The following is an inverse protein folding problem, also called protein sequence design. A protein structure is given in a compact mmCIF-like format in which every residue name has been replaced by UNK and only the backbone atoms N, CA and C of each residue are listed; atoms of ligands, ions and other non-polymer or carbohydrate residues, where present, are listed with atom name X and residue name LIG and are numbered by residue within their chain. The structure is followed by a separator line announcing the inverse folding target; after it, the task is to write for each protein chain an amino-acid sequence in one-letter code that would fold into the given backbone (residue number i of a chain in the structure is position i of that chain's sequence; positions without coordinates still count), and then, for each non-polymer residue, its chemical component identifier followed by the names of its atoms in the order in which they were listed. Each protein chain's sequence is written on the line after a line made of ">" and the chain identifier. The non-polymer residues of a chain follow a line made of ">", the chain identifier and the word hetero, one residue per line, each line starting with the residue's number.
data_IF_113415790280
#
_entry.id   IF_113415790280
#
_cell.length_a   1.000
_cell.length_b   1.000
_cell.length_c   1.000
_cell.angle_alpha   90.00
_cell.angle_beta   90.00
_cell.angle_gamma   90.00
#
_symmetry.space_group_name_H-M   'P 1'
#
loop_
_entity.id
_entity.type
_entity.pdbx_description
1 polymer ?
#
# COMPACT_ATOMS: atom_id res chain seq x y z
N UNK A 1 -2.40 -4.33 -19.66
CA UNK A 1 -1.76 -3.93 -18.76
C UNK A 1 -1.66 -5.04 -17.50
N UNK A 2 -2.61 -6.27 -17.42
CA UNK A 2 -1.67 -7.79 -16.54
C UNK A 2 0.00 -7.71 -16.69
N UNK A 3 0.62 -8.47 -17.58
CA UNK A 3 1.73 -8.71 -17.62
C UNK A 3 2.31 -7.83 -16.27
N UNK A 4 2.57 -6.24 -16.37
CA UNK A 4 3.45 -5.78 -15.77
C UNK A 4 3.88 -6.09 -13.87
N UNK A 5 2.44 -6.35 -13.06
CA UNK A 5 2.39 -6.54 -12.32
C UNK A 5 3.27 -8.42 -11.77
N UNK A 6 3.13 -9.28 -12.37
CA UNK A 6 3.12 -10.42 -12.88
C UNK A 6 5.03 -10.65 -12.80
N UNK A 7 5.49 -9.62 -13.58
CA UNK A 7 6.69 -9.38 -13.66
C UNK A 7 7.58 -8.71 -12.42
N UNK A 8 7.00 -8.28 -11.67
CA UNK A 8 7.32 -7.18 -10.24
C UNK A 8 7.15 -8.40 -9.53
N UNK A 9 6.78 -9.02 -8.87
CA UNK A 9 6.93 -10.37 -8.20
C UNK A 9 8.04 -11.69 -8.66
N UNK A 10 8.14 -11.49 -10.36
CA UNK A 10 9.07 -12.20 -10.72
C UNK A 10 10.30 -11.89 -10.58
N UNK A 11 10.54 -10.05 -10.61
CA UNK A 11 11.31 -9.24 -10.48
C UNK A 11 12.03 -9.68 -8.89
N UNK A 12 11.44 -9.60 -7.78
CA UNK A 12 11.68 -9.57 -6.58
C UNK A 12 12.55 -11.23 -6.30
N UNK A 13 11.91 -12.36 -6.86
CA UNK A 13 12.44 -13.46 -7.33
C UNK A 13 14.08 -13.54 -7.98
N UNK A 14 13.71 -12.53 -9.01
CA UNK A 14 15.24 -12.32 -10.06
C UNK A 14 16.32 -11.91 -9.21
N UNK A 15 15.90 -11.04 -8.38
CA UNK A 15 17.47 -10.92 -7.24
C UNK A 15 17.99 -11.72 -6.58
N UNK A 16 17.72 -12.96 -6.44
CA UNK A 16 18.12 -14.11 -5.60
C UNK A 16 18.73 -14.42 -7.11
N UNK A 17 18.44 -14.50 -7.86
CA UNK A 17 19.61 -14.94 -8.86
C UNK A 17 21.09 -14.29 -9.91
N UNK A 18 20.50 -12.93 -9.74
CA UNK A 18 21.69 -11.93 -10.02
C UNK A 18 22.83 -12.31 -8.31
N UNK A 19 22.45 -12.73 -7.01
CA UNK A 19 23.28 -12.96 -6.46
C UNK A 19 23.81 -14.30 -6.51
N UNK A 20 23.11 -15.50 -7.13
CA UNK A 20 23.77 -16.48 -7.16
C UNK A 20 24.91 -16.70 -8.27
N UNK A 21 24.20 -15.84 -9.86
CA UNK A 21 25.49 -15.12 -10.61
C UNK A 21 26.69 -14.66 -10.16
N UNK A 22 26.54 -13.48 -9.75
CA UNK A 22 27.52 -13.00 -9.05
C UNK A 22 28.52 -13.97 -7.60
N UNK A 23 27.80 -14.78 -7.66
CA UNK A 23 28.55 -15.69 -6.71
C UNK A 23 29.15 -16.70 -7.49
N UNK A 24 28.80 -17.46 -8.36
CA UNK A 24 29.26 -18.15 -9.46
C UNK A 24 30.21 -17.67 -10.20
N UNK A 25 30.46 -16.82 -10.58
CA UNK A 25 31.58 -15.27 -11.43
C UNK A 25 32.87 -15.56 -10.13
N UNK A 26 32.49 -15.15 -9.08
CA UNK A 26 33.32 -15.05 -7.92
C UNK A 26 33.86 -16.14 -7.67
N UNK A 27 33.01 -17.34 -7.46
CA UNK A 27 33.55 -18.60 -7.59
C UNK A 27 34.65 -19.19 -8.68
N UNK A 28 34.26 -18.96 -10.06
CA UNK A 28 34.93 -19.16 -10.99
C UNK A 28 36.15 -18.60 -11.25
N UNK A 29 36.58 -17.19 -11.15
CA UNK A 29 37.59 -16.33 -10.96
C UNK A 29 38.38 -16.89 -10.30
N UNK A 30 37.88 -16.83 -8.71
CA UNK A 30 39.38 -17.33 -7.57
C UNK A 30 39.76 -18.95 -8.00
N UNK A 31 38.97 -19.72 -8.21
CA UNK A 31 39.22 -20.86 -8.98
C UNK A 31 40.44 -21.17 -10.10
N UNK A 32 40.18 -20.43 -10.94
CA UNK A 32 41.04 -19.76 -11.57
C UNK A 32 42.57 -20.14 -11.30
N UNK A 33 42.20 -18.40 -10.47
CA UNK A 33 43.40 -17.37 -9.65
C UNK A 33 43.89 -19.21 -8.94
N UNK A 34 44.09 -20.00 -8.22
CA UNK A 34 43.93 -20.93 -7.27
C UNK A 34 44.63 -21.61 -7.92
N UNK A 35 44.27 -22.45 -9.45
CA UNK A 35 45.17 -23.15 -10.03
C UNK A 35 46.32 -22.57 -11.00
N UNK A 36 46.08 -21.65 -11.12
CA UNK A 36 47.35 -20.78 -11.77
C UNK A 36 48.49 -20.94 -10.89
N UNK A 37 48.55 -20.52 -9.32
CA UNK A 37 49.28 -20.99 -8.23
C UNK A 37 49.46 -22.19 -7.74
N UNK A 38 49.64 -22.85 -8.19
CA UNK A 38 50.02 -24.70 -6.90
C UNK A 38 50.21 -24.28 -5.57
N UNK A 39 51.24 -23.67 -5.88
CA UNK A 39 52.48 -23.65 -4.50
C UNK A 39 52.13 -22.62 -3.53
N UNK A 40 51.16 -21.88 -3.37
CA UNK A 40 50.95 -20.95 -2.61
C UNK A 40 50.49 -21.68 -1.51
N UNK A 41 51.07 -21.72 -0.17
CA UNK A 41 50.91 -22.18 1.21
C UNK A 41 49.56 -22.47 1.18
N UNK A 42 49.72 -23.88 2.64
CA UNK A 42 48.34 -24.60 3.67
C UNK A 42 48.34 -23.56 4.61
N UNK A 43 49.37 -22.69 4.82
CA UNK A 43 48.92 -22.53 6.29
C UNK A 43 48.62 -20.85 6.31
N UNK A 44 48.52 -20.21 5.58
CA UNK A 44 47.51 -19.29 5.49
C UNK A 44 45.96 -19.36 5.09
N UNK A 45 46.31 -20.60 4.61
CA UNK A 45 44.49 -21.45 4.29
C UNK A 45 44.01 -21.65 5.33
N UNK A 46 44.63 -22.09 6.51
CA UNK A 46 44.43 -22.80 7.45
C UNK A 46 43.45 -21.08 8.74
N UNK A 47 44.13 -20.02 8.71
CA UNK A 47 43.95 -18.59 8.96
C UNK A 47 42.42 -17.91 8.80
N UNK A 48 42.33 -18.36 7.11
CA UNK A 48 41.45 -17.92 6.38
C UNK A 48 40.30 -18.37 6.62
N UNK A 49 40.01 -19.88 6.33
CA UNK A 49 39.09 -20.67 6.50
C UNK A 49 38.27 -20.43 7.89
N UNK A 50 39.00 -20.36 8.84
CA UNK A 50 38.74 -20.30 10.55
C UNK A 50 38.27 -18.85 10.66
N UNK A 51 38.98 -17.95 10.11
CA UNK A 51 38.29 -16.22 10.43
C UNK A 51 37.14 -16.55 9.40
N UNK A 52 36.68 -16.93 8.73
CA UNK A 52 35.66 -16.63 7.46
C UNK A 52 34.65 -17.55 8.79
N UNK A 53 34.65 -18.72 8.69
CA UNK A 53 33.54 -19.23 9.77
C UNK A 53 33.08 -18.40 11.02
N UNK A 54 34.28 -17.99 12.01
CA UNK A 54 34.05 -16.86 12.75
C UNK A 54 33.50 -15.69 12.82
N UNK A 55 33.87 -15.27 11.70
CA UNK A 55 32.92 -14.09 10.55
C UNK A 55 31.59 -14.00 10.25
N UNK A 56 31.33 -15.29 9.85
CA UNK A 56 29.87 -15.70 9.45
C UNK A 56 29.13 -15.73 10.67
N UNK A 57 29.42 -17.02 11.32
CA UNK A 57 28.81 -17.06 12.99
C UNK A 57 28.80 -15.79 13.69
N UNK A 58 29.48 -14.80 14.30
CA UNK A 58 29.47 -13.83 14.55
C UNK A 58 28.23 -12.68 14.00
N UNK A 59 28.25 -12.66 12.85
CA UNK A 59 27.27 -11.90 11.47
C UNK A 59 26.08 -12.29 11.86
N UNK A 60 25.84 -13.53 11.78
CA UNK A 60 24.64 -14.24 12.03
C UNK A 60 23.81 -14.01 13.50
N UNK A 61 24.38 -14.35 14.40
CA UNK A 61 24.32 -14.13 15.85
C UNK A 61 24.34 -12.70 15.89
N UNK A 62 24.18 -11.32 15.25
CA UNK A 62 24.24 -9.98 15.38
C UNK A 62 23.19 -9.91 14.51
N UNK A 63 23.00 -10.08 13.74
CA UNK A 63 21.42 -9.96 12.65
C UNK A 63 20.31 -10.52 13.89
N UNK A 64 20.50 -11.72 13.73
CA UNK A 64 19.31 -12.49 14.45
C UNK A 64 19.00 -11.67 15.74
N UNK A 65 20.31 -11.16 16.60
CA UNK A 65 19.69 -10.50 18.19
C UNK A 65 19.38 -9.30 17.74
N UNK A 66 19.43 -8.25 16.93
CA UNK A 66 18.69 -6.67 16.35
C UNK A 66 17.44 -7.52 16.18
N UNK A 67 17.59 -8.68 15.07
CA UNK A 67 15.66 -9.08 14.49
C UNK A 67 15.16 -9.25 15.32
N UNK A 68 15.60 -9.69 16.63
CA UNK A 68 14.81 -10.26 18.45
C UNK A 68 14.92 -9.06 19.04
N UNK A 69 15.31 -8.16 19.11
CA UNK A 69 15.43 -7.23 20.22
C UNK A 69 14.04 -6.27 19.60
N UNK A 70 14.21 -5.76 17.39
CA UNK A 70 13.07 -5.20 17.06
C UNK A 70 11.88 -5.91 17.54
N UNK A 71 11.87 -7.52 17.03
CA UNK A 71 10.64 -7.97 17.47
C UNK A 71 9.88 -7.92 18.96
N UNK A 72 10.83 -7.55 19.74
CA UNK A 72 10.24 -7.56 21.26
C UNK A 72 10.12 -6.55 21.63
N UNK A 73 10.60 -5.30 20.98
CA UNK A 73 10.08 -4.38 20.97
C UNK A 73 8.54 -3.60 20.27
N UNK A 74 8.60 -4.48 19.49
CA UNK A 74 7.14 -4.03 18.88
C UNK A 74 5.65 -4.76 19.59
N UNK A 75 6.14 -5.14 21.18
CA UNK A 75 5.13 -6.26 21.87
C UNK A 75 4.16 -7.50 21.61
N UNK A 76 4.51 -7.52 20.35
CA UNK A 76 3.59 -9.26 19.80
C UNK A 76 4.37 -10.28 19.82
N UNK A 77 4.46 -11.35 20.32
CA UNK A 77 5.27 -12.41 20.76
C UNK A 77 4.52 -13.47 19.25
N UNK A 78 3.30 -12.68 18.60
CA UNK A 78 3.41 -13.30 17.29
C UNK A 78 3.61 -12.84 16.10
N UNK A 79 4.49 -12.17 16.06
CA UNK A 79 5.45 -11.33 15.10
C UNK A 79 6.54 -12.24 14.77
N UNK A 80 6.93 -12.15 16.31
CA UNK A 80 8.18 -13.07 16.21
C UNK A 80 8.09 -14.48 15.37
N UNK A 81 6.52 -14.98 15.78
CA UNK A 81 6.82 -16.41 14.98
C UNK A 81 6.44 -16.66 13.65
N UNK A 82 5.77 -15.13 12.91
CA UNK A 82 5.88 -14.72 11.57
C UNK A 82 7.33 -14.60 11.21
N UNK A 83 7.64 -13.67 11.97
CA UNK A 83 9.29 -13.46 11.16
C UNK A 83 10.30 -14.64 10.99
N UNK A 84 10.33 -15.64 12.37
CA UNK A 84 11.19 -16.75 12.62
C UNK A 84 11.03 -17.56 11.41
N UNK A 85 9.51 -18.02 11.38
CA UNK A 85 9.33 -19.39 10.73
C UNK A 85 8.77 -18.85 8.91
N UNK A 86 9.14 -17.63 8.61
CA UNK A 86 9.48 -17.62 7.55
C UNK A 86 10.12 -18.48 6.61
N UNK A 87 9.88 -18.71 5.54
CA UNK A 87 10.41 -19.79 4.31
C UNK A 87 12.14 -18.72 4.29
N UNK A 88 12.16 -17.51 3.82
CA UNK A 88 12.99 -17.00 3.77
C UNK A 88 14.05 -16.48 4.48
N UNK A 89 13.85 -16.50 6.06
CA UNK A 89 14.83 -16.82 7.43
C UNK A 89 14.92 -18.00 7.52
N UNK A 90 14.25 -19.33 7.24
CA UNK A 90 15.10 -20.41 7.80
C UNK A 90 15.75 -20.90 6.55
N UNK A 91 15.70 -20.38 4.78
CA UNK A 91 16.75 -20.40 3.98
C UNK A 91 18.00 -19.82 4.28
N UNK A 92 17.85 -18.69 4.05
CA UNK A 92 18.97 -18.27 4.97
C UNK A 92 20.29 -18.48 6.18
N UNK A 93 18.94 -19.08 7.33
CA UNK A 93 19.41 -19.72 8.42
C UNK A 93 20.45 -21.26 7.93
N UNK A 94 19.95 -21.69 6.77
CA UNK A 94 20.62 -23.11 6.16
C UNK A 94 21.79 -22.84 5.25
N UNK A 95 21.69 -21.55 4.63
CA UNK A 95 22.59 -20.87 3.81
C UNK A 95 23.84 -20.12 4.81
N UNK A 96 23.80 -19.89 6.18
CA UNK A 96 24.54 -19.23 7.06
C UNK A 96 25.21 -20.58 7.73
N UNK A 97 24.42 -21.37 7.78
CA UNK A 97 25.05 -22.89 8.71
C UNK A 97 25.81 -23.68 7.88
N UNK A 98 25.33 -23.33 6.36
CA UNK A 98 26.55 -24.16 5.32
C UNK A 98 27.37 -23.39 5.12
N UNK A 99 27.74 -22.17 5.21
CA UNK A 99 28.80 -21.50 4.90
C UNK A 99 29.40 -21.01 6.39
N UNK A 100 29.11 -21.52 7.99
CA UNK A 100 29.95 -21.95 8.54
C UNK A 100 30.73 -23.20 8.59
N UNK A 101 29.89 -24.47 8.35
CA UNK A 101 30.25 -25.71 8.69
C UNK A 101 31.24 -26.14 7.40
N UNK A 102 31.10 -25.40 6.05
CA UNK A 102 31.98 -25.67 5.11
C UNK A 102 33.26 -25.22 5.53
N UNK A 103 33.45 -24.42 5.63
CA UNK A 103 34.65 -23.95 6.10
C UNK A 103 35.83 -24.75 6.94
N UNK A 104 35.20 -24.96 7.73
CA UNK A 104 35.24 -26.30 8.95
C UNK A 104 35.64 -27.39 8.50
N UNK A 105 34.81 -28.32 8.09
CA UNK A 105 35.19 -29.36 7.02
C UNK A 105 36.02 -29.32 6.08
N UNK A 106 36.23 -28.34 5.26
CA UNK A 106 37.47 -27.94 4.28
C UNK A 106 38.87 -27.77 5.10
N UNK A 107 38.99 -27.88 6.70
CA UNK A 107 40.27 -27.74 7.16
C UNK A 107 40.15 -28.92 8.07
N UNK A 108 39.00 -30.50 7.86
CA UNK A 108 39.19 -31.38 8.78
C UNK A 108 39.80 -32.33 7.51
N UNK A 109 39.34 -32.33 6.30
CA UNK A 109 39.78 -33.12 4.91
C UNK A 109 40.73 -32.51 4.22
N UNK A 110 41.45 -31.60 4.56
CA UNK A 110 42.64 -30.54 4.49
C UNK A 110 41.98 -30.19 2.52
N UNK A 111 41.27 -30.27 2.18
CA UNK A 111 40.75 -29.51 0.57
C UNK A 111 41.20 -28.03 0.57
N UNK A 112 42.66 -27.45 0.61
CA UNK A 112 42.92 -25.88 1.03
C UNK A 112 42.55 -25.12 -0.11
N UNK A 113 43.27 -25.56 -1.15
CA UNK A 113 42.82 -24.96 -2.54
C UNK A 113 41.18 -24.72 -2.96
N UNK A 114 40.11 -25.61 -3.43
CA UNK A 114 39.20 -25.66 -3.33
C UNK A 114 38.01 -24.94 -2.19
N UNK A 115 38.87 -25.26 -0.46
CA UNK A 115 38.30 -24.83 0.01
C UNK A 115 38.37 -23.42 0.15
N UNK A 116 39.33 -22.81 0.02
CA UNK A 116 39.32 -21.71 0.55
C UNK A 116 38.55 -20.67 -0.67
N UNK A 117 38.99 -21.00 -1.97
CA UNK A 117 37.77 -20.29 -3.26
C UNK A 117 36.18 -20.13 -2.48
N UNK A 118 35.66 -21.66 -2.34
CA UNK A 118 34.06 -21.69 -2.09
C UNK A 118 34.26 -21.21 -0.97
N UNK A 119 34.53 -21.41 -0.05
CA UNK A 119 34.44 -20.70 1.72
C UNK A 119 34.56 -19.37 1.02
N UNK A 120 35.20 -18.68 0.40
CA UNK A 120 34.56 -16.83 0.47
C UNK A 120 33.76 -16.55 -0.76
N UNK A 121 33.54 -17.58 -1.69
CA UNK A 121 32.18 -17.18 -2.29
C UNK A 121 31.18 -17.81 -1.24
N UNK A 122 30.77 -18.27 -0.84
CA UNK A 122 29.48 -18.40 0.17
C UNK A 122 29.91 -17.69 1.36
N UNK A 123 30.66 -16.83 2.00
CA UNK A 123 30.87 -16.08 2.80
C UNK A 123 29.99 -14.61 2.07
N UNK A 124 30.45 -14.37 0.89
CA UNK A 124 29.98 -13.06 -0.19
C UNK A 124 29.16 -13.40 -0.24
N UNK A 125 28.32 -14.41 -0.57
CA UNK A 125 26.77 -15.05 -0.55
C UNK A 125 26.09 -14.59 0.49
N UNK A 126 26.60 -15.01 1.59
CA UNK A 126 25.60 -15.14 2.82
C UNK A 126 25.73 -13.66 3.31
N UNK A 127 26.68 -12.87 3.37
CA UNK A 127 26.49 -10.93 3.58
C UNK A 127 25.78 -10.62 2.67
N UNK A 128 25.60 -10.87 1.21
CA UNK A 128 24.79 -10.24 0.20
C UNK A 128 23.69 -10.62 0.36
N UNK A 129 23.60 -11.80 1.23
CA UNK A 129 21.64 -12.42 1.02
C UNK A 129 21.37 -11.65 2.52
N UNK A 130 22.17 -11.17 3.51
CA UNK A 130 21.58 -10.22 4.23
C UNK A 130 20.79 -8.83 3.98
N UNK A 131 21.02 -8.31 2.78
CA UNK A 131 20.36 -7.03 2.25
C UNK A 131 18.91 -7.76 1.87
N UNK A 132 18.38 -8.66 0.55
CA UNK A 132 17.00 -9.17 0.68
C UNK A 132 16.35 -9.39 1.74
N UNK A 133 17.23 -9.84 2.72
CA UNK A 133 16.47 -10.41 4.45
C UNK A 133 16.26 -9.13 5.33
N UNK A 134 16.62 -8.65 5.66
CA UNK A 134 16.70 -7.17 6.00
C UNK A 134 15.77 -6.63 5.76
N UNK A 135 15.33 -6.38 4.18
CA UNK A 135 14.43 -5.40 3.91
C UNK A 135 12.95 -6.13 3.68
N UNK A 136 13.16 -7.78 4.04
CA UNK A 136 11.87 -7.92 3.82
C UNK A 136 11.71 -8.11 5.79
N UNK A 137 12.03 -8.14 6.73
CA UNK A 137 12.33 -7.93 8.00
C UNK A 137 11.43 -6.65 7.83
N UNK A 138 12.23 -5.59 7.50
CA UNK A 138 11.26 -4.43 7.75
C UNK A 138 10.22 -4.40 7.17
N UNK A 139 10.34 -4.71 6.11
CA UNK A 139 8.50 -4.69 5.38
C UNK A 139 7.73 -5.04 6.45
N UNK A 140 7.75 -6.34 7.05
CA UNK A 140 7.12 -6.90 7.79
C UNK A 140 6.87 -6.38 8.76
N UNK A 141 8.02 -5.67 9.61
CA UNK A 141 7.87 -4.82 11.12
C UNK A 141 6.58 -3.35 10.17
N UNK A 142 7.29 -3.05 9.44
CA UNK A 142 6.52 -1.69 9.07
C UNK A 142 4.90 -1.60 8.30
N UNK A 143 4.63 -2.73 7.93
CA UNK A 143 3.69 -2.84 7.25
C UNK A 143 2.35 -3.75 8.72
N UNK A 144 2.91 -5.04 8.64
CA UNK A 144 2.08 -6.09 9.30
C UNK A 144 2.28 -5.54 10.94
N UNK A 145 3.24 -5.34 11.75
CA UNK A 145 2.83 -4.66 12.57
C UNK A 145 2.68 -3.49 13.19
N UNK A 146 3.61 -2.36 12.56
CA UNK A 146 3.10 -1.16 12.76
C UNK A 146 1.87 -0.72 12.08
N UNK A 147 0.86 -1.30 11.21
CA UNK A 147 -0.47 -1.10 10.86
C UNK A 147 -1.46 -1.40 11.96
N UNK A 148 -0.77 -2.70 12.62
CA UNK A 148 -2.02 -3.13 13.67
C UNK A 148 -1.89 -2.49 14.82
N UNK A 149 -0.31 -2.24 15.14
CA UNK A 149 -0.32 -1.09 16.43
C UNK A 149 -0.59 0.03 16.51
N UNK A 150 -0.63 0.95 15.45
CA UNK A 150 -1.45 2.17 14.80
C UNK A 150 -2.79 1.69 15.13
N UNK A 151 -3.50 0.96 14.67
CA UNK A 151 -5.01 0.74 15.06
C UNK A 151 -5.35 0.62 15.72
N UNK A 152 -4.49 -0.09 16.53
CA UNK A 152 -5.22 -0.12 18.04
C UNK A 152 -4.71 0.86 19.33
N UNK A 153 -4.10 1.48 18.64
CA UNK A 153 -3.34 2.55 19.59
C UNK A 153 -5.01 3.86 19.46
N UNK A 154 -5.41 4.52 17.46
CA UNK A 154 -6.16 4.85 17.26
C UNK A 154 -7.64 4.50 18.15
N UNK A 155 -7.59 3.49 18.03
CA UNK A 155 -9.11 2.94 18.13
C UNK A 155 -9.39 3.03 19.90
N UNK A 156 -7.90 2.72 20.95
CA UNK A 156 -7.92 3.19 22.49
C UNK A 156 -8.20 4.58 22.22
N UNK A 157 -7.35 5.25 21.83
CA UNK A 157 -7.51 6.47 21.92
C UNK A 157 -8.93 7.15 21.58
N UNK A 158 -10.05 6.47 20.77
CA UNK A 158 -10.95 6.98 19.68
C UNK A 158 -12.34 6.35 21.50
N UNK A 159 -12.10 4.82 21.63
CA UNK A 159 -12.93 4.57 22.99
C UNK A 159 -12.88 5.16 24.31
N UNK A 160 -11.70 6.29 24.68
CA UNK A 160 -11.14 6.45 25.94
C UNK A 160 -12.00 8.07 25.19
N UNK A 161 -12.71 8.26 24.10
CA UNK A 161 -12.85 9.98 24.04
C UNK A 161 -11.84 10.98 23.90
N UNK A 162 -10.49 10.75 24.52
CA UNK A 162 -9.35 11.39 24.54
C UNK A 162 -9.29 11.81 22.82
N UNK A 163 -8.89 13.00 22.36
CA UNK A 163 -8.97 13.18 21.00
C UNK A 163 -7.50 12.43 20.39
N UNK A 164 -7.83 11.17 19.50
CA UNK A 164 -6.93 10.86 19.20
C UNK A 164 -5.53 11.54 18.67
N UNK A 165 -4.36 11.10 19.03
CA UNK A 165 -3.25 11.65 18.85
C UNK A 165 -3.12 12.03 16.80
N UNK A 166 -3.74 13.50 16.67
CA UNK A 166 -3.83 13.48 15.03
C UNK A 166 -2.56 12.87 14.06
N UNK A 167 -1.47 12.64 14.70
CA UNK A 167 0.00 12.28 14.31
C UNK A 167 -0.01 10.78 13.76
N UNK A 168 -1.19 10.03 14.55
CA UNK A 168 -1.14 8.73 14.66
C UNK A 168 -1.93 8.22 12.99
N UNK A 169 -3.05 8.70 13.13
CA UNK A 169 -3.74 8.96 11.63
C UNK A 169 -2.82 9.48 10.15
N UNK A 170 -2.22 10.25 10.69
CA UNK A 170 -1.17 11.24 9.38
C UNK A 170 -0.16 9.93 9.32
N UNK A 171 0.38 9.03 10.60
CA UNK A 171 1.90 8.34 10.63
C UNK A 171 0.88 7.15 9.34
N UNK A 172 -0.19 6.73 9.55
CA UNK A 172 -1.08 6.07 8.65
C UNK A 172 -1.36 6.29 7.18
N UNK A 173 -1.86 7.20 7.33
CA UNK A 173 -1.30 8.00 5.91
C UNK A 173 -0.37 8.00 5.16
N UNK A 174 1.01 8.32 5.81
CA UNK A 174 2.55 8.21 5.19
C UNK A 174 2.57 7.09 4.82
N UNK A 175 2.43 5.94 5.78
CA UNK A 175 2.47 4.41 5.74
C UNK A 175 1.92 3.81 4.20
N UNK A 176 0.42 4.65 4.16
CA UNK A 176 -0.01 4.40 2.70
C UNK A 176 0.59 4.96 1.54
N UNK A 177 1.12 6.09 1.74
CA UNK A 177 2.00 6.68 0.50
C UNK A 177 3.19 5.92 0.11
N UNK A 178 4.10 5.54 1.10
CA UNK A 178 5.12 4.45 0.79
C UNK A 178 4.69 3.17 0.75
N UNK A 179 3.44 2.48 0.57
CA UNK A 179 3.16 1.48 0.31
C UNK A 179 2.38 1.28 -1.23
N UNK A 180 2.21 2.99 -1.92
CA UNK A 180 1.99 3.32 -3.61
C UNK A 180 3.14 3.33 -3.77
N UNK A 181 4.05 4.26 -3.30
CA UNK A 181 5.35 4.34 -4.11
C UNK A 181 5.87 2.62 -4.57
N UNK A 182 6.37 1.67 -3.04
CA UNK A 182 6.55 0.57 -3.32
C UNK A 182 5.50 -0.54 -4.23
N UNK A 183 4.19 -0.42 -4.64
CA UNK A 183 3.49 -0.95 -5.67
C UNK A 183 2.85 -2.13 -4.45
N UNK A 184 2.52 -1.76 -3.20
CA UNK A 184 2.21 -3.15 -2.66
C UNK A 184 0.33 -2.61 -2.15
N UNK A 185 -0.28 -4.10 -3.11
CA UNK A 185 -2.06 -3.26 -3.22
C UNK A 185 -2.53 -4.11 -2.04
N UNK A 186 -1.70 -5.40 -1.31
CA UNK A 186 -2.03 -5.78 0.00
C UNK A 186 -2.16 -5.38 0.79
N UNK A 187 -0.87 -4.25 0.94
CA UNK A 187 -0.77 -2.79 2.63
C UNK A 187 -2.06 -2.10 1.70
N UNK A 188 -2.38 -1.71 0.91
CA UNK A 188 -2.99 -0.24 0.98
C UNK A 188 -4.45 -0.68 1.30
N UNK A 189 -4.64 -2.11 0.51
CA UNK A 189 -6.24 -2.60 1.45
C UNK A 189 -6.37 -2.68 2.80
N UNK A 190 -5.05 -2.98 3.41
CA UNK A 190 -5.13 -3.33 4.78
C UNK A 190 -5.26 -1.77 5.26
N UNK A 191 -4.55 -0.76 4.87
CA UNK A 191 -4.85 0.30 5.19
C UNK A 191 -6.07 1.00 5.40
N UNK A 192 -6.63 0.88 4.21
CA UNK A 192 -8.18 1.23 3.88
C UNK A 192 -8.78 1.15 4.64
N UNK A 193 -9.15 -0.51 5.35
CA UNK A 193 -9.63 -0.93 6.04
C UNK A 193 -9.77 -0.50 7.80
N UNK A 194 -8.24 -0.36 8.40
CA UNK A 194 -8.19 0.01 8.87
C UNK A 194 -8.63 1.39 9.11
N UNK A 195 -8.48 2.46 8.15
CA UNK A 195 -8.77 4.00 8.18
C UNK A 195 -10.58 3.62 8.22
N UNK A 196 -10.83 3.00 7.37
CA UNK A 196 -12.53 2.85 7.44
C UNK A 196 -13.10 3.01 8.57
N UNK A 197 -12.69 1.65 9.82
CA UNK A 197 -12.99 1.42 10.73
C UNK A 197 -12.79 2.21 11.86
N UNK A 198 -11.50 2.85 11.54
CA UNK A 198 -11.45 4.08 12.58
C UNK A 198 -12.39 5.61 12.09
N UNK A 199 -12.78 5.36 11.03
CA UNK A 199 -13.49 6.97 10.67
C UNK A 199 -15.18 6.49 10.96
N UNK A 200 -15.70 4.95 10.24
CA UNK A 200 -16.87 4.52 11.19
C UNK A 200 -17.07 4.85 12.78
N UNK A 201 -15.75 4.45 13.77
CA UNK A 201 -15.77 4.53 15.24
C UNK A 201 -15.73 5.86 15.85
N UNK A 202 -14.68 6.40 14.82
CA UNK A 202 -14.83 8.46 15.57
C UNK A 202 -16.33 9.28 14.85
N UNK A 203 -16.63 8.73 13.98
CA UNK A 203 -17.97 8.88 13.59
C UNK A 203 -18.98 8.94 14.65
N UNK A 204 -19.28 7.87 15.13
CA UNK A 204 -20.45 7.08 15.97
C UNK A 204 -19.77 7.73 17.16
N UNK A 205 -18.46 8.00 17.71
CA UNK A 205 -17.87 9.03 18.92
C UNK A 205 -18.41 10.26 18.63
N UNK A 206 -18.84 10.79 17.92
CA UNK A 206 -19.09 12.32 17.17
C UNK A 206 -17.66 13.21 17.29
N UNK A 207 -16.84 12.41 17.40
CA UNK A 207 -15.21 13.09 17.15
C UNK A 207 -14.89 13.84 15.56
N UNK A 208 -16.11 14.28 15.07
CA UNK A 208 -15.98 14.98 13.70
C UNK A 208 -14.59 15.39 13.21
N UNK A 209 -13.69 16.31 14.12
CA UNK A 209 -12.27 16.42 13.49
C UNK A 209 -11.88 15.24 12.93
N UNK A 210 -11.47 14.17 13.76
CA UNK A 210 -11.00 12.97 13.60
C UNK A 210 -11.19 12.01 12.39
N UNK A 211 -12.83 12.26 11.99
CA UNK A 211 -13.53 11.85 11.09
C UNK A 211 -12.81 12.34 9.91
N UNK A 212 -12.82 13.69 9.98
CA UNK A 212 -12.48 14.88 8.65
C UNK A 212 -11.23 14.09 8.28
N UNK A 213 -10.16 14.00 9.38
CA UNK A 213 -8.69 13.32 8.66
C UNK A 213 -8.55 12.57 8.58
N UNK A 214 -9.79 11.30 8.62
CA UNK A 214 -9.70 9.94 8.02
C UNK A 214 -10.48 10.48 6.72
N UNK A 215 -10.97 11.06 6.52
CA UNK A 215 -11.59 10.97 5.53
C UNK A 215 -10.23 11.51 4.01
N UNK A 216 -9.62 12.51 4.30
CA UNK A 216 -8.11 13.09 3.64
C UNK A 216 -7.53 12.41 3.54
N UNK A 217 -7.07 11.47 4.59
CA UNK A 217 -6.43 10.45 3.97
C UNK A 217 -6.87 9.34 3.16
N UNK A 218 -8.14 8.74 3.23
CA UNK A 218 -8.49 7.60 2.51
C UNK A 218 -8.49 8.40 0.75
N UNK A 219 -9.13 9.39 0.92
CA UNK A 219 -8.82 10.50 -0.21
C UNK A 219 -8.08 10.10 -1.08
N UNK A 220 -6.36 10.88 -0.42
CA UNK A 220 -5.09 11.11 -0.76
C UNK A 220 -4.98 9.74 -0.97
N UNK A 221 -4.85 8.92 -0.52
CA UNK A 221 -4.46 7.36 -0.81
C UNK A 221 -5.19 6.86 -1.82
N UNK A 222 -6.55 7.15 -2.11
CA UNK A 222 -7.43 6.74 -3.39
C UNK A 222 -7.09 7.30 -4.46
N UNK A 223 -6.88 8.83 -4.56
CA UNK A 223 -6.03 9.24 -5.91
C UNK A 223 -4.87 8.82 -5.75
N UNK A 224 -4.16 8.59 -4.98
CA UNK A 224 -2.55 7.85 -5.70
C UNK A 224 -2.37 6.79 -6.13
N UNK A 225 -3.80 5.74 -5.39
CA UNK A 225 -3.63 4.47 -5.98
C UNK A 225 -4.14 4.73 -7.59
N UNK A 226 -5.61 5.65 -7.71
CA UNK A 226 -5.60 5.93 -9.25
C UNK A 226 -4.51 5.97 -9.88
N UNK A 227 -3.85 7.09 -10.08
CA UNK A 227 -2.69 7.80 -10.46
C UNK A 227 -1.80 6.77 -10.89
N UNK A 228 -1.41 5.45 -9.96
CA UNK A 228 -0.48 4.53 -9.90
C UNK A 228 -1.34 3.36 -10.92
N UNK A 229 -2.44 3.79 -11.28
CA UNK A 229 -3.18 2.04 -11.93
C UNK A 229 -3.28 1.12 -11.01
N UNK A 230 -3.47 1.11 -9.80
CA UNK A 230 -3.83 0.01 -8.89
C UNK A 230 -5.27 -0.72 -9.13
N UNK A 231 -4.64 -2.30 -8.64
CA UNK A 231 -6.39 -2.66 -9.04
C UNK A 231 -7.27 -2.46 -8.53
N UNK A 232 -8.66 -2.64 -9.03
CA UNK A 232 -10.00 -3.00 -8.13
C UNK A 232 -10.02 -2.95 -7.19
N UNK A 233 -9.43 -3.78 -6.63
CA UNK A 233 -9.28 -4.16 -4.94
C UNK A 233 -9.06 -3.42 -3.80
N UNK A 234 -8.22 -2.39 -4.19
CA UNK A 234 -7.71 -1.33 -3.49
C UNK A 234 -8.02 -0.38 -3.49
N UNK A 235 -8.19 0.40 -4.62
CA UNK A 235 -9.37 1.60 -4.94
C UNK A 235 -10.64 1.27 -4.21
N UNK A 236 -11.39 0.32 -5.11
CA UNK A 236 -12.55 -0.05 -4.23
C UNK A 236 -13.05 0.15 -2.51
N UNK A 237 -11.61 -0.46 -2.07
CA UNK A 237 -11.53 -0.45 -0.42
C UNK A 237 -11.55 0.77 0.46
N UNK A 238 -10.84 1.61 -0.67
CA UNK A 238 -10.99 3.34 0.16
C UNK A 238 -12.47 3.60 -0.29
N UNK A 239 -13.13 3.70 -1.65
CA UNK A 239 -14.37 4.06 -2.30
C UNK A 239 -15.60 3.85 -0.86
N UNK A 240 -15.41 2.32 -0.88
CA UNK A 240 -16.05 1.58 -0.10
C UNK A 240 -15.80 2.40 1.89
N UNK A 241 -14.79 2.38 1.75
CA UNK A 241 -14.52 3.14 3.22
C UNK A 241 -15.03 4.60 3.54
N UNK A 242 -15.01 5.36 2.58
CA UNK A 242 -15.41 6.80 2.22
C UNK A 242 -17.23 6.35 2.46
N UNK A 243 -17.82 5.73 1.93
CA UNK A 243 -19.24 5.41 1.73
C UNK A 243 -19.62 4.82 3.25
N UNK A 244 -18.84 4.07 3.69
CA UNK A 244 -19.10 3.83 5.09
C UNK A 244 -19.17 4.56 6.22
N UNK A 245 -17.95 5.43 6.16
CA UNK A 245 -18.23 7.24 7.30
C UNK A 245 -19.23 7.31 6.81
N UNK A 246 -19.24 8.13 5.40
CA UNK A 246 -20.75 8.81 5.36
C UNK A 246 -22.10 8.14 6.22
N UNK A 247 -22.37 6.88 5.65
CA UNK A 247 -23.59 6.17 6.27
C UNK A 247 -23.49 6.06 8.01
N UNK A 248 -22.51 6.13 8.33
CA UNK A 248 -22.06 6.39 9.91
C UNK A 248 -22.67 7.69 10.20
N UNK A 249 -21.99 8.78 9.74
CA UNK A 249 -22.22 9.72 9.96
C UNK A 249 -23.57 10.70 9.83
N UNK A 250 -24.29 10.11 8.83
CA UNK A 250 -25.79 10.46 8.52
C UNK A 250 -26.68 9.93 9.56
N UNK A 251 -26.33 8.52 10.19
CA UNK A 251 -27.09 7.82 11.32
C UNK A 251 -27.29 8.72 12.49
N UNK A 252 -25.64 9.27 12.83
CA UNK A 252 -25.68 10.13 14.23
C UNK A 252 -26.91 11.36 14.07
N UNK A 253 -28.29 11.36 14.43
CA UNK A 253 -29.38 12.17 14.21
C UNK A 253 -29.56 13.40 14.88
N UNK A 254 -28.67 13.08 16.18
CA UNK A 254 -29.00 14.04 17.00
C UNK A 254 -27.84 15.43 17.33
N UNK A 255 -27.13 15.69 16.29
CA UNK A 255 -26.63 16.66 16.29
C UNK A 255 -26.30 17.63 15.01
N UNK A 256 -27.73 18.47 14.52
CA UNK A 256 -27.12 19.07 13.22
C UNK A 256 -25.89 20.09 14.11
N UNK A 257 -25.06 19.85 13.04
CA UNK A 257 -24.07 21.19 12.95
C UNK A 257 -22.96 20.68 12.07
N UNK A 258 -22.54 22.33 11.91
CA UNK A 258 -21.21 22.80 10.77
C UNK A 258 -20.65 21.59 10.18
N UNK A 259 -19.66 20.76 11.35
CA UNK A 259 -18.99 19.58 11.33
C UNK A 259 -19.42 18.39 10.69
N UNK A 260 -20.94 17.63 10.93
CA UNK A 260 -21.20 16.53 10.44
C UNK A 260 -21.42 16.93 8.94
N UNK A 261 -21.97 18.23 8.21
CA UNK A 261 -22.36 18.46 6.89
C UNK A 261 -21.07 18.45 6.26
N UNK A 262 -19.86 19.61 6.82
CA UNK A 262 -18.54 18.97 6.50
C UNK A 262 -18.11 17.63 6.24
N UNK A 263 -17.99 16.87 7.00
CA UNK A 263 -17.83 15.81 6.79
C UNK A 263 -18.42 15.12 5.77
N UNK A 264 -19.60 15.36 5.73
CA UNK A 264 -20.69 14.57 3.81
C UNK A 264 -19.99 15.46 2.85
N UNK A 265 -19.55 16.32 3.20
CA UNK A 265 -19.21 17.46 1.97
C UNK A 265 -17.88 16.87 1.44
N UNK A 266 -17.23 16.85 2.13
CA UNK A 266 -15.23 16.37 2.26
C UNK A 266 -15.44 14.91 1.46
N UNK A 267 -16.59 13.57 2.44
CA UNK A 267 -16.52 12.52 1.36
C UNK A 267 -16.92 12.66 0.02
N UNK A 268 -17.96 13.37 -0.22
CA UNK A 268 -19.00 13.41 -1.05
C UNK A 268 -17.79 14.03 -2.44
N UNK A 269 -16.73 15.42 -2.19
CA UNK A 269 -15.62 15.60 -2.59
C UNK A 269 -14.39 14.70 -3.06
N UNK A 270 -14.28 13.53 -1.90
CA UNK A 270 -13.30 12.45 -2.26
C UNK A 270 -13.87 11.49 -2.96
N UNK A 271 -14.84 11.11 -3.26
CA UNK A 271 -15.91 10.06 -4.17
C UNK A 271 -15.89 11.00 -5.36
N UNK A 272 -15.88 12.11 -5.50
CA UNK A 272 -16.03 13.13 -6.84
C UNK A 272 -14.47 12.69 -7.65
N UNK A 273 -13.49 13.38 -6.49
CA UNK A 273 -11.91 13.18 -7.14
C UNK A 273 -11.47 11.93 -6.99
N UNK A 274 -11.44 10.79 -6.62
CA UNK A 274 -11.29 10.19 -7.12
C UNK A 274 -11.84 8.85 -8.51
N UNK A 275 -13.02 9.48 -8.74
CA UNK A 275 -13.94 9.25 -9.85
C UNK A 275 -13.45 9.68 -11.26
N UNK A 276 -13.20 11.06 -11.04
CA UNK A 276 -12.48 11.69 -12.48
C UNK A 276 -11.46 10.95 -12.31
N UNK A 277 -10.45 11.64 -11.75
CA UNK A 277 -9.16 10.48 -11.66
C UNK A 277 -9.45 9.31 -12.27
N UNK A 278 -10.16 8.51 -12.08
CA UNK A 278 -10.90 7.04 -12.53
C UNK A 278 -10.80 7.22 -13.84
N UNK A 279 -12.02 8.30 -14.31
CA UNK A 279 -12.16 8.17 -15.83
C UNK A 279 -11.03 8.56 -16.68
N UNK A 280 -9.92 9.62 -16.43
CA UNK A 280 -9.19 10.03 -16.49
C UNK A 280 -7.82 8.46 -17.29
N UNK A 281 -7.84 7.29 -16.12
CA UNK A 281 -7.37 6.13 -16.14
C UNK A 281 -7.89 5.43 -16.92
N UNK A 282 -9.44 5.21 -17.55
CA UNK A 282 -10.34 4.54 -18.21
C UNK A 282 -10.23 3.05 -17.02
N UNK A 283 -10.43 3.68 -15.86
CA UNK A 283 -10.85 2.62 -14.83
C UNK A 283 -12.12 2.29 -13.99
N UNK A 284 -13.03 1.83 -15.24
CA UNK A 284 -14.45 1.93 -15.76
C UNK A 284 -15.10 1.36 -14.05
N UNK A 285 -14.84 -0.05 -13.61
CA UNK A 285 -15.30 -0.27 -12.61
C UNK A 285 -15.28 0.55 -10.95
N UNK A 286 -14.28 1.35 -11.48
CA UNK A 286 -14.16 1.96 -9.77
C UNK A 286 -14.77 3.72 -9.91
N UNK A 287 -15.08 3.83 -11.24
CA UNK A 287 -16.70 4.21 -11.40
C UNK A 287 -17.67 4.21 -11.29
N UNK A 288 -18.32 3.26 -11.62
CA UNK A 288 -19.34 2.23 -11.60
C UNK A 288 -19.33 2.82 -10.06
N UNK A 289 -18.24 1.91 -8.91
CA UNK A 289 -18.79 2.55 -7.69
C UNK A 289 -18.88 3.80 -6.97
N UNK A 290 -18.24 4.66 -7.20
CA UNK A 290 -18.10 5.49 -7.47
C UNK A 290 -19.47 6.67 -7.70
N UNK A 291 -19.87 6.50 -8.95
CA UNK A 291 -21.22 7.11 -8.91
C UNK A 291 -22.23 6.11 -8.28
N UNK A 292 -22.37 4.94 -8.08
CA UNK A 292 -23.22 4.62 -7.09
C UNK A 292 -23.17 4.73 -5.63
N UNK A 293 -21.92 5.13 -5.24
CA UNK A 293 -22.23 5.48 -3.85
C UNK A 293 -21.85 7.03 -3.88
N UNK A 294 -21.88 7.74 -4.36
CA UNK A 294 -22.46 9.31 -4.80
C UNK A 294 -23.89 9.39 -4.94
N UNK A 295 -24.47 8.36 -5.58
CA UNK A 295 -26.13 8.73 -5.35
C UNK A 295 -26.53 8.21 -3.44
N UNK A 296 -25.85 6.86 -3.50
CA UNK A 296 -26.30 6.84 -2.22
C UNK A 296 -26.11 7.86 -1.07
N UNK A 297 -24.84 7.98 -0.99
CA UNK A 297 -24.79 9.36 -0.10
C UNK A 297 -25.69 10.19 -0.20
N UNK A 298 -26.07 10.86 -1.64
CA UNK A 298 -26.74 12.10 -1.68
C UNK A 298 -28.34 11.83 -1.75
N UNK A 299 -28.72 10.73 -1.77
CA UNK A 299 -30.06 10.04 -1.52
C UNK A 299 -30.41 10.17 0.15
N UNK A 300 -29.27 9.48 0.73
CA UNK A 300 -29.13 9.59 2.27
C UNK A 300 -29.19 10.91 3.20
N UNK A 301 -28.64 12.02 2.58
CA UNK A 301 -28.34 13.42 2.83
C UNK A 301 -29.27 14.06 2.78
N UNK A 302 -30.14 13.80 1.68
CA UNK A 302 -30.74 15.28 0.64
C UNK A 302 -30.02 16.17 0.02
N UNK A 303 -28.60 16.04 -0.34
CA UNK A 303 -27.85 16.89 0.15
C UNK A 303 -27.56 17.17 -1.61
N UNK A 304 -27.79 18.12 -1.76
CA UNK A 304 -27.55 18.50 -3.68
C UNK A 304 -26.35 18.66 -3.99
N UNK A 305 -25.32 18.92 -2.92
CA UNK A 305 -23.66 18.77 -3.33
C UNK A 305 -23.51 17.59 -4.33
N UNK A 306 -23.67 16.34 -4.14
CA UNK A 306 -23.94 14.53 -4.49
C UNK A 306 -24.14 14.41 -5.60
N UNK A 307 -24.99 15.62 -6.15
CA UNK A 307 -25.61 15.84 -7.60
C UNK A 307 -24.96 16.85 -8.04
N UNK A 308 -24.41 17.40 -7.58
CA UNK A 308 -23.16 18.57 -8.45
C UNK A 308 -22.03 17.63 -9.09
N UNK A 309 -21.10 17.05 -7.86
CA UNK A 309 -20.10 15.80 -7.89
C UNK A 309 -20.52 14.94 -9.15
N UNK A 310 -21.77 13.85 -9.06
CA UNK A 310 -21.94 13.06 -9.99
C UNK A 310 -21.78 13.95 -11.87
N UNK A 311 -22.76 15.04 -11.76
CA UNK A 311 -22.56 15.78 -12.75
C UNK A 311 -21.35 16.14 -13.29
N UNK A 312 -19.96 16.63 -11.96
CA UNK A 312 -18.52 16.38 -12.27
C UNK A 312 -18.47 15.13 -13.04
N UNK A 313 -18.42 14.14 -12.40
CA UNK A 313 -17.97 12.30 -13.25
C UNK A 313 -18.37 12.21 -14.24
N UNK A 314 -19.60 12.78 -14.81
CA UNK A 314 -20.62 12.19 -16.03
C UNK A 314 -19.65 13.23 -16.95
N UNK A 315 -19.13 14.88 -16.91
CA UNK A 315 -18.82 15.03 -18.10
C UNK A 315 -16.99 14.51 -17.54
N UNK A 316 -16.58 14.05 -16.60
CA UNK A 316 -15.40 13.49 -17.08
C UNK A 316 -15.33 11.82 -18.08
N UNK A 317 -16.42 11.30 -17.72
CA UNK A 317 -16.76 9.98 -18.27
C UNK A 317 -17.01 10.37 -19.48
N UNK A 318 -17.79 11.10 -20.34
CA UNK A 318 -17.75 11.19 -21.64
C UNK A 318 -16.65 12.01 -22.63
N UNK A 319 -15.77 12.90 -21.37
CA UNK A 319 -14.49 13.23 -21.97
C UNK A 319 -13.80 11.96 -22.12
N UNK A 320 -13.54 11.10 -21.14
CA UNK A 320 -12.43 10.35 -20.92
C UNK A 320 -12.44 8.93 -21.69
N UNK A 321 -13.63 8.65 -21.42
CA UNK A 321 -14.50 7.18 -21.65
C UNK A 321 -15.27 7.20 -22.84
N UNK A 322 -15.39 8.19 -24.07
CA UNK A 322 -16.90 8.76 -24.74
C UNK A 322 -16.86 7.00 -25.14
N UNK A 323 -18.55 6.76 -25.53
CA UNK A 323 -19.51 6.23 -25.87
C UNK A 323 -19.60 4.72 -25.12
N UNK A 324 -19.42 4.89 -23.92
CA UNK A 324 -19.13 3.88 -22.76
C UNK A 324 -20.30 3.11 -22.09
N UNK A 325 -20.94 2.07 -21.96
CA UNK A 325 -21.99 1.80 -20.85
C UNK A 325 -21.71 2.66 -19.53
N UNK A 326 -20.59 3.25 -19.12
CA UNK A 326 -20.64 3.89 -18.00
C UNK A 326 -20.91 5.28 -18.00
N UNK A 327 -21.13 6.08 -19.26
CA UNK A 327 -22.42 7.32 -19.12
C UNK A 327 -23.45 7.05 -19.06
N UNK A 328 -24.01 5.64 -19.29
CA UNK A 328 -25.34 5.67 -19.37
C UNK A 328 -25.85 5.17 -17.32
N UNK A 329 -24.79 4.59 -16.89
CA UNK A 329 -24.95 3.98 -15.43
C UNK A 329 -25.40 5.57 -14.69
N UNK A 330 -23.88 6.48 -14.78
CA UNK A 330 -23.88 7.84 -14.67
C UNK A 330 -25.41 9.03 -14.66
N UNK A 331 -25.62 8.65 -15.92
CA UNK A 331 -26.93 9.22 -16.39
C UNK A 331 -28.37 9.06 -15.52
N UNK A 332 -28.20 7.44 -15.43
CA UNK A 332 -29.22 6.97 -14.05
C UNK A 332 -28.84 6.94 -13.03
N UNK A 333 -27.55 7.50 -12.36
CA UNK A 333 -27.61 7.60 -11.10
C UNK A 333 -27.86 8.99 -10.48
N UNK A 334 -27.74 10.45 -11.83
CA UNK A 334 -28.48 11.37 -11.77
C UNK A 334 -30.07 11.55 -11.46
N UNK A 335 -30.63 11.35 -12.47
CA UNK A 335 -32.14 11.23 -13.04
C UNK A 335 -32.46 10.51 -11.91
N UNK A 336 -32.15 9.36 -10.69
CA UNK A 336 -32.53 8.57 -9.95
C UNK A 336 -32.12 9.78 -8.48
N UNK A 337 -31.04 10.30 -8.29
CA UNK A 337 -30.87 11.15 -7.62
C UNK A 337 -31.79 12.30 -7.48
N UNK A 338 -32.00 13.07 -8.59
CA UNK A 338 -32.75 14.31 -9.00
C UNK A 338 -34.06 13.95 -8.65
N UNK A 339 -34.78 13.16 -8.71
CA UNK A 339 -35.91 12.16 -8.23
C UNK A 339 -36.25 12.23 -6.97
N UNK A 340 -34.96 11.61 -5.97
CA UNK A 340 -35.30 11.51 -4.91
C UNK A 340 -34.94 12.73 -4.07
N UNK A 341 -34.38 13.70 -4.57
CA UNK A 341 -34.01 14.91 -3.53
C UNK A 341 -35.61 16.23 -4.13
N UNK A 342 -36.15 14.86 -5.18
CA UNK A 342 -37.40 16.48 -5.58
C UNK A 342 -36.89 17.54 -6.14
N UNK A 343 -35.51 17.27 -6.94
CA UNK A 343 -34.96 18.90 -7.51
C UNK A 343 -35.45 18.29 -9.32
N UNK A 344 -36.20 19.47 -9.95
CA UNK A 344 -36.51 19.17 -11.18
C UNK A 344 -35.56 19.38 -12.13
N UNK A 345 -34.66 20.31 -11.16
CA UNK A 345 -33.19 21.04 -12.15
C UNK A 345 -32.44 21.58 -11.38
N UNK A 346 -31.21 20.82 -11.61
CA UNK A 346 -29.78 21.47 -10.71
C UNK A 346 -30.01 22.68 -11.45
N UNK A 347 -29.78 23.70 -10.75
CA UNK A 347 -28.97 24.86 -11.34
C UNK A 347 -27.58 24.67 -11.74
N UNK A 348 -27.60 24.64 -13.45
CA UNK A 348 -26.70 23.98 -14.00
C UNK A 348 -25.50 25.04 -14.09
N UNK A 349 -26.03 26.37 -13.73
CA UNK A 349 -24.99 27.68 -13.33
C UNK A 349 -23.82 27.37 -12.51
N UNK A 350 -24.37 26.96 -11.39
CA UNK A 350 -23.81 26.59 -10.39
C UNK A 350 -22.88 25.10 -10.27
N UNK A 351 -23.71 24.39 -10.53
CA UNK A 351 -22.49 23.07 -10.70
C UNK A 351 -21.69 23.20 -11.85
N UNK A 352 -21.61 23.60 -13.03
CA UNK A 352 -20.72 24.31 -13.93
C UNK A 352 -19.53 24.81 -13.45
N UNK A 353 -20.31 26.13 -12.61
CA UNK A 353 -19.43 26.30 -12.07
C UNK A 353 -18.09 26.18 -11.12
N UNK A 354 -19.07 25.15 -10.54
CA UNK A 354 -17.86 24.60 -9.30
C UNK A 354 -17.31 23.44 -9.84
N UNK A 355 -17.91 22.43 -11.00
CA UNK A 355 -17.17 21.50 -11.82
C UNK A 355 -16.14 22.00 -12.35
N UNK A 356 -16.08 23.64 -12.67
CA UNK A 356 -15.29 24.37 -13.90
C UNK A 356 -13.79 24.53 -13.28
N UNK A 357 -14.11 25.42 -11.60
CA UNK A 357 -13.09 25.20 -10.54
C UNK A 357 -12.21 24.74 -10.56
N UNK A 358 -13.01 23.25 -9.56
CA UNK A 358 -12.18 22.06 -9.67
C UNK A 358 -11.73 21.21 -10.51
N UNK A 359 -12.18 21.02 -11.64
CA UNK A 359 -11.61 20.83 -13.06
C UNK A 359 -11.61 21.45 -14.27
N UNK A 360 -10.51 22.68 -14.84
CA UNK A 360 -11.03 23.51 -15.56
C UNK A 360 -10.76 22.54 -16.69
N UNK A 361 -10.51 21.44 -16.89
CA UNK A 361 -10.23 20.99 -18.12
C UNK A 361 -11.24 20.39 -18.69
N UNK A 362 -12.90 19.86 -17.72
CA UNK A 362 -14.10 19.38 -18.36
C UNK A 362 -14.83 20.56 -18.76
N UNK A 363 -14.48 21.56 -18.69
CA UNK A 363 -15.05 23.23 -19.29
C UNK A 363 -15.53 22.57 -20.60
N UNK A 364 -15.19 22.23 -21.47
CA UNK A 364 -15.46 21.85 -22.55
C UNK A 364 -16.70 20.65 -23.26
N UNK A 365 -16.86 20.10 -21.88
CA UNK A 365 -17.52 18.62 -22.07
C UNK A 365 -18.61 18.15 -21.11
N UNK A 366 -19.01 19.64 -20.29
CA UNK A 366 -20.03 19.74 -19.50
C UNK A 366 -21.22 20.04 -20.48
N UNK A 367 -21.20 20.73 -21.27
CA UNK A 367 -22.14 20.92 -22.51
C UNK A 367 -22.70 19.63 -22.63
N UNK A 368 -21.56 19.33 -23.68
CA UNK A 368 -21.94 18.25 -24.50
C UNK A 368 -22.18 16.94 -23.07
N UNK A 369 -22.13 16.54 -22.11
CA UNK A 369 -22.42 15.99 -21.09
C UNK A 369 -24.11 16.43 -20.40
N UNK A 370 -24.27 17.34 -20.71
CA UNK A 370 -25.88 18.05 -20.00
C UNK A 370 -27.03 17.67 -21.36
N UNK A 371 -26.59 18.15 -22.49
CA UNK A 371 -27.22 17.77 -23.86
C UNK A 371 -28.32 16.15 -23.08
N UNK A 372 -28.08 15.57 -23.19
CA UNK A 372 -28.62 14.02 -23.33
C UNK A 372 -29.76 14.50 -22.00
N UNK A 373 -29.27 15.46 -20.95
CA UNK A 373 -30.22 15.54 -19.63
C UNK A 373 -31.25 15.87 -20.05
N UNK A 374 -31.36 17.24 -21.22
CA UNK A 374 -32.49 18.43 -21.53
C UNK A 374 -33.68 17.76 -22.37
N UNK A 375 -33.09 16.30 -22.60
CA UNK A 375 -34.25 15.46 -23.65
C UNK A 375 -35.15 14.55 -22.88
#
# INVERSE_FOLDING_TARGET
>A
MWKKNEMRYKLEKYKWWILIIITLAVFSILSISDYANPNECPENARYILSAISQGLAAILALVFTITLVVAQMTRRYTAMDKIILRRETKFLMLVFGTGIILPLFALKFGWFCVGVSSSIAIALFCVFSLLPFLKGVNSVLKYDIGIVNLDEEIMEAIESGYKPRISKIRELNEIGEIAIKESREDVISLISRVLSRVGMKSAEKKLWYVTLQVVYALKNIGLKSVEKGFKYNSTRGIVDGLRFIARKTLKEIEVSGDFKDAVIVEVLKGLSDIGVKAAEKGLEDIIKDVAEHLTYVGRESGDKEALIWLWCLGAAVTKYIPGYVVDAIVIRNIRELEETIGVISVDLYSTERLCKEQYPDLKDTFEKFAYPLQK
#
